data_IF_681032707553
#
_entry.id   IF_681032707553
#
_cell.length_a   1.000
_cell.length_b   1.000
_cell.length_c   1.000
_cell.angle_alpha   90.00
_cell.angle_beta   90.00
_cell.angle_gamma   90.00
#
_symmetry.space_group_name_H-M   'P 1'
#
loop_
_entity.id
_entity.type
_entity.pdbx_description
1 polymer ?
#
# COMPACT_ATOMS: atom_id res chain seq x y z
N UNK A 1 5.17 24.79 5.33
CA UNK A 1 6.58 24.99 5.77
C UNK A 1 6.30 25.08 7.44
N UNK A 2 6.26 24.13 8.09
CA UNK A 2 5.92 23.59 9.30
C UNK A 2 6.51 22.37 9.79
N UNK A 3 7.85 22.35 9.81
CA UNK A 3 8.94 21.05 10.30
C UNK A 3 8.44 20.90 11.81
N UNK A 4 7.73 19.56 11.86
CA UNK A 4 7.48 18.79 12.87
C UNK A 4 9.18 19.10 13.86
N UNK A 5 8.62 19.52 15.48
CA UNK A 5 9.86 19.36 16.30
C UNK A 5 10.44 18.09 16.60
N UNK A 6 11.48 17.73 16.76
CA UNK A 6 11.83 16.44 17.06
C UNK A 6 11.41 15.75 18.54
N UNK A 7 10.81 14.89 18.48
CA UNK A 7 10.09 14.43 20.18
C UNK A 7 11.14 13.82 20.88
N UNK A 8 11.56 14.09 21.98
CA UNK A 8 12.67 13.67 22.81
C UNK A 8 11.87 12.49 23.80
N UNK A 9 12.05 11.84 23.64
CA UNK A 9 11.44 10.40 24.79
C UNK A 9 12.23 9.90 25.72
N UNK A 10 12.28 10.42 27.27
CA UNK A 10 13.61 9.15 27.51
C UNK A 10 12.79 8.25 28.51
N UNK A 11 12.78 6.96 28.19
CA UNK A 11 12.52 5.73 28.83
C UNK A 11 13.67 4.98 29.31
N UNK A 12 13.26 5.07 31.07
CA UNK A 12 14.66 4.57 32.02
C UNK A 12 14.18 2.68 32.30
N UNK A 13 15.57 2.51 31.73
CA UNK A 13 15.15 1.10 31.89
C UNK A 13 16.98 1.26 33.12
N UNK A 14 16.85 0.21 33.44
CA UNK A 14 17.81 0.16 34.89
C UNK A 14 19.46 0.36 34.21
N UNK A 15 19.62 1.42 35.17
CA UNK A 15 21.14 1.97 35.39
C UNK A 15 22.30 2.72 33.89
N UNK A 16 21.48 2.57 32.78
CA UNK A 16 21.76 2.62 31.48
C UNK A 16 20.77 4.02 31.04
N UNK A 17 20.94 5.11 30.78
CA UNK A 17 20.39 6.26 30.19
C UNK A 17 20.04 5.94 28.57
N UNK A 18 19.48 5.39 27.83
CA UNK A 18 19.11 5.39 26.13
C UNK A 18 18.50 6.50 25.64
N UNK A 19 19.25 7.40 25.21
CA UNK A 19 18.51 8.61 24.80
C UNK A 19 17.92 8.05 23.55
N UNK A 20 16.92 7.84 23.11
CA UNK A 20 16.60 7.28 21.79
C UNK A 20 15.94 8.36 21.21
N UNK A 21 16.48 9.11 20.03
CA UNK A 21 16.13 9.97 19.39
C UNK A 21 15.43 9.63 18.65
N UNK A 22 14.14 9.78 18.57
CA UNK A 22 13.52 9.46 16.91
C UNK A 22 12.99 11.02 16.05
N UNK A 23 14.04 10.18 15.48
CA UNK A 23 14.27 11.38 14.43
C UNK A 23 12.66 11.74 13.44
N UNK A 24 12.52 12.55 13.41
CA UNK A 24 11.07 12.65 12.27
C UNK A 24 10.98 11.96 10.80
N UNK A 25 10.21 10.62 11.05
CA UNK A 25 10.08 9.66 10.00
C UNK A 25 10.43 10.02 8.77
N UNK A 26 11.58 10.25 8.64
CA UNK A 26 11.79 10.40 6.94
C UNK A 26 11.88 8.34 7.03
N UNK A 27 11.42 7.95 5.78
CA UNK A 27 11.22 6.09 5.33
C UNK A 27 12.66 5.62 5.54
N UNK A 28 12.87 5.22 6.59
CA UNK A 28 14.32 4.57 6.70
C UNK A 28 14.33 3.23 6.27
N UNK A 29 14.85 3.13 5.11
CA UNK A 29 15.09 1.94 4.23
C UNK A 29 15.49 1.09 5.21
N UNK A 30 14.94 -0.25 5.78
CA UNK A 30 15.42 -1.14 6.24
C UNK A 30 16.33 -2.01 5.51
N UNK A 31 17.35 -1.90 6.12
CA UNK A 31 18.86 -3.01 5.35
C UNK A 31 18.50 -4.40 5.45
N UNK A 32 17.86 -4.53 6.79
CA UNK A 32 17.67 -6.45 6.65
C UNK A 32 16.61 -6.95 6.43
N UNK A 33 15.14 -6.00 6.49
CA UNK A 33 14.37 -6.28 5.86
C UNK A 33 13.98 -5.79 4.78
N UNK A 34 14.00 -6.22 3.50
CA UNK A 34 13.92 -6.10 2.42
C UNK A 34 12.01 -6.10 2.23
N UNK A 35 11.45 -6.92 2.45
CA UNK A 35 10.04 -7.22 1.87
C UNK A 35 9.49 -7.08 3.36
N UNK A 36 9.35 -5.90 4.07
CA UNK A 36 8.36 -5.92 5.24
C UNK A 36 6.66 -6.20 5.28
N UNK A 37 6.44 -5.80 3.40
CA UNK A 37 5.02 -5.86 3.30
C UNK A 37 4.34 -7.43 3.30
N UNK A 38 5.86 -8.54 2.61
CA UNK A 38 5.49 -9.88 2.77
C UNK A 38 4.94 -10.44 1.28
N UNK A 39 5.41 -9.85 0.52
CA UNK A 39 4.72 -9.65 -0.58
C UNK A 39 5.47 -11.08 -1.52
N UNK A 40 6.46 -11.81 -0.85
CA UNK A 40 7.10 -12.77 -1.90
C UNK A 40 7.47 -13.69 -0.90
N UNK A 41 6.33 -13.94 -0.06
CA UNK A 41 6.39 -15.02 0.56
C UNK A 41 6.55 -16.61 0.09
N UNK A 42 5.95 -16.47 -1.22
CA UNK A 42 5.60 -18.08 -2.17
C UNK A 42 6.91 -18.32 -2.90
N UNK A 43 8.11 -17.05 -2.65
CA UNK A 43 9.23 -17.53 -3.69
C UNK A 43 10.09 -17.45 -2.68
N UNK A 44 9.95 -18.56 -1.69
CA UNK A 44 11.00 -18.88 -0.54
C UNK A 44 11.10 -20.28 -0.92
N UNK A 45 12.11 -20.57 -1.30
CA UNK A 45 12.41 -22.29 -1.51
C UNK A 45 13.29 -22.35 -1.23
N UNK A 46 13.51 -23.27 -0.10
CA UNK A 46 14.29 -24.17 0.61
C UNK A 46 15.19 -25.52 -0.01
N UNK A 47 16.65 -25.96 0.80
CA UNK A 47 17.17 -26.80 0.01
C UNK A 47 16.39 -28.43 0.28
N UNK A 48 15.94 -28.56 0.98
CA UNK A 48 15.12 -29.42 0.90
C UNK A 48 13.72 -29.96 0.42
N UNK A 49 12.85 -28.47 0.05
CA UNK A 49 11.60 -28.46 -0.59
C UNK A 49 12.19 -29.03 -2.11
N UNK A 50 13.44 -28.62 -2.68
CA UNK A 50 13.95 -28.83 -3.83
C UNK A 50 14.74 -29.96 -4.46
N UNK A 51 15.36 -30.70 -3.10
CA UNK A 51 16.18 -32.07 -3.55
C UNK A 51 15.87 -33.00 -2.32
N UNK A 52 15.10 -32.54 -1.28
CA UNK A 52 14.68 -33.75 -0.03
C UNK A 52 14.41 -34.97 -0.97
N UNK A 53 15.56 -36.09 0.27
CA UNK A 53 15.83 -37.68 -0.49
C UNK A 53 14.33 -37.99 1.15
N UNK A 54 13.57 -39.17 0.13
CA UNK A 54 13.02 -39.95 0.80
C UNK A 54 13.73 -40.72 1.66
N UNK A 55 13.04 -40.78 3.43
CA UNK A 55 13.34 -41.71 4.13
C UNK A 55 14.47 -43.14 4.65
N UNK A 56 13.91 -43.75 2.96
CA UNK A 56 14.81 -44.41 2.87
C UNK A 56 16.02 -44.75 1.76
N UNK A 57 16.71 -43.92 1.30
CA UNK A 57 17.80 -44.01 0.35
C UNK A 57 17.94 -42.48 1.08
N UNK A 58 19.05 -42.51 2.09
CA UNK A 58 20.09 -41.35 2.08
C UNK A 58 21.49 -41.52 1.90
N UNK A 59 21.63 -40.50 0.53
CA UNK A 59 22.74 -40.12 -0.04
C UNK A 59 24.19 -40.00 1.07
N UNK A 60 25.29 -40.03 0.92
CA UNK A 60 26.43 -40.36 2.03
C UNK A 60 25.89 -38.35 2.58
N UNK A 61 26.19 -38.68 4.41
CA UNK A 61 26.29 -37.32 4.76
C UNK A 61 26.89 -36.06 4.36
N UNK A 62 28.49 -36.78 3.91
CA UNK A 62 29.60 -35.84 3.69
C UNK A 62 28.98 -34.91 2.08
N UNK A 63 28.36 -35.72 1.48
CA UNK A 63 27.88 -35.15 0.24
C UNK A 63 26.47 -34.50 -0.03
N UNK A 64 25.49 -34.69 0.73
CA UNK A 64 24.35 -33.92 1.41
C UNK A 64 24.93 -32.59 2.04
N UNK A 65 26.26 -32.42 2.83
CA UNK A 65 26.44 -31.09 3.37
C UNK A 65 27.06 -30.26 2.01
N UNK A 66 27.88 -30.84 1.73
CA UNK A 66 28.41 -29.93 0.74
C UNK A 66 27.40 -29.97 -0.35
N UNK A 67 26.25 -30.36 -1.26
CA UNK A 67 25.59 -29.70 -1.69
C UNK A 67 24.57 -28.54 -1.25
N UNK A 68 24.46 -28.89 0.17
CA UNK A 68 23.27 -27.46 0.82
C UNK A 68 24.13 -26.56 0.80
N UNK A 69 25.49 -26.66 1.37
CA UNK A 69 26.72 -25.54 1.28
C UNK A 69 26.96 -24.87 -0.29
N UNK A 70 27.05 -25.62 -0.84
CA UNK A 70 27.52 -25.15 -2.05
C UNK A 70 25.98 -24.25 -2.77
N UNK A 71 24.83 -25.40 -3.00
CA UNK A 71 23.57 -24.41 -3.26
C UNK A 71 23.30 -23.81 -2.52
N UNK A 72 23.60 -23.28 -1.15
CA UNK A 72 23.25 -22.15 -0.87
C UNK A 72 24.18 -21.09 -1.20
N UNK A 73 25.69 -21.23 -1.61
CA UNK A 73 26.27 -20.21 -1.59
C UNK A 73 26.25 -19.35 -2.94
N UNK A 74 26.07 -20.57 -3.84
CA UNK A 74 25.65 -20.31 -5.07
C UNK A 74 24.11 -19.52 -5.73
N UNK A 75 23.39 -19.73 -5.07
CA UNK A 75 21.80 -19.16 -5.01
C UNK A 75 22.23 -17.90 -4.69
N UNK A 76 23.15 -17.38 -3.63
CA UNK A 76 22.91 -16.37 -2.93
C UNK A 76 24.26 -15.49 -3.53
N UNK A 77 25.28 -15.45 -4.09
CA UNK A 77 26.20 -15.03 -4.72
C UNK A 77 25.19 -14.68 -6.38
N UNK A 78 24.80 -15.69 -6.98
CA UNK A 78 23.55 -15.39 -8.31
C UNK A 78 22.82 -14.78 -7.95
N UNK A 79 21.98 -14.62 -7.05
CA UNK A 79 20.98 -13.44 -6.59
C UNK A 79 21.63 -11.97 -6.75
N UNK A 80 22.99 -12.12 -5.72
CA UNK A 80 23.27 -10.71 -5.42
C UNK A 80 24.04 -9.85 -7.06
N UNK A 81 24.69 -10.89 -7.94
CA UNK A 81 25.24 -10.64 -8.79
C UNK A 81 24.15 -10.01 -9.95
N UNK A 82 23.39 -10.81 -9.99
CA UNK A 82 21.52 -10.73 -10.93
C UNK A 82 21.15 -9.23 -10.65
N UNK A 83 21.00 -8.97 -9.11
CA UNK A 83 20.36 -7.69 -8.45
C UNK A 83 21.54 -6.55 -8.76
N UNK A 84 22.76 -6.58 -8.66
CA UNK A 84 23.49 -5.86 -9.18
C UNK A 84 23.32 -5.52 -10.76
N UNK A 85 23.43 -6.16 -11.31
CA UNK A 85 23.38 -6.15 -12.92
C UNK A 85 21.74 -5.52 -13.04
N UNK A 86 20.88 -5.94 -12.66
CA UNK A 86 19.56 -5.66 -13.41
C UNK A 86 18.42 -4.78 -12.52
N UNK A 87 18.71 -5.63 -11.05
CA UNK A 87 18.21 -4.51 -10.07
C UNK A 87 18.36 -2.87 -10.07
N UNK A 88 19.51 -2.74 -10.15
CA UNK A 88 20.04 -1.05 -10.27
C UNK A 88 19.35 -0.45 -11.16
N UNK A 89 19.60 -0.54 -12.71
CA UNK A 89 19.13 0.02 -13.74
C UNK A 89 16.93 0.12 -13.97
N UNK A 90 16.84 -1.19 -13.27
CA UNK A 90 15.51 -1.24 -13.01
C UNK A 90 14.88 -0.18 -12.14
N UNK A 91 15.78 -0.02 -10.94
CA UNK A 91 15.32 1.21 -10.04
C UNK A 91 15.59 2.69 -10.66
N UNK A 92 16.63 2.71 -11.34
CA UNK A 92 16.59 4.27 -11.61
C UNK A 92 15.25 3.98 -13.13
N UNK A 93 14.79 3.26 -14.03
CA UNK A 93 13.70 3.17 -15.12
C UNK A 93 12.65 3.63 -14.42
N UNK A 94 12.24 2.59 -13.05
CA UNK A 94 10.76 3.26 -12.10
C UNK A 94 11.39 4.58 -12.13
N UNK A 95 12.63 5.24 -11.47
CA UNK A 95 12.35 6.55 -11.07
C UNK A 95 12.28 7.28 -11.83
N UNK A 96 12.86 6.97 -13.22
CA UNK A 96 12.25 8.17 -14.08
C UNK A 96 10.92 7.86 -14.30
N UNK A 97 10.54 6.98 -15.09
CA UNK A 97 9.03 6.98 -15.15
C UNK A 97 8.13 7.64 -13.81
N UNK A 98 8.35 7.72 -12.70
CA UNK A 98 7.50 8.30 -11.40
C UNK A 98 7.84 9.44 -11.90
N UNK A 99 8.95 9.67 -11.56
CA UNK A 99 9.43 11.30 -12.13
C UNK A 99 8.63 12.05 -13.13
N UNK A 100 8.30 11.34 -14.38
CA UNK A 100 7.43 12.09 -15.36
C UNK A 100 6.22 11.97 -15.14
N UNK A 101 5.82 10.33 -14.96
CA UNK A 101 3.97 10.98 -13.99
C UNK A 101 3.96 11.72 -13.25
N UNK A 102 4.58 12.23 -12.59
CA UNK A 102 4.04 13.11 -11.46
C UNK A 102 4.00 14.03 -12.20
N UNK A 103 5.16 14.77 -13.43
CA UNK A 103 5.38 16.17 -13.97
C UNK A 103 4.07 16.06 -14.58
N UNK A 104 3.90 15.40 -15.44
CA UNK A 104 2.25 15.15 -16.04
C UNK A 104 1.28 15.26 -15.43
N UNK A 105 1.36 14.50 -14.05
CA UNK A 105 0.01 14.80 -13.30
C UNK A 105 -0.05 16.31 -12.72
N UNK A 106 1.26 16.87 -12.31
CA UNK A 106 0.76 17.98 -11.48
C UNK A 106 0.26 19.33 -13.11
N UNK A 107 0.71 19.16 -14.08
CA UNK A 107 1.14 20.19 -15.10
C UNK A 107 -0.03 19.33 -16.14
N UNK A 108 -0.70 18.37 -16.12
CA UNK A 108 -2.17 18.32 -17.09
C UNK A 108 -3.08 17.45 -16.58
N UNK A 109 -2.70 16.45 -15.59
CA UNK A 109 -4.17 15.85 -14.82
C UNK A 109 -4.78 16.74 -13.73
N UNK A 110 -3.79 17.80 -13.02
CA UNK A 110 -4.58 18.31 -11.84
C UNK A 110 -5.31 19.87 -12.45
N UNK A 111 -4.86 20.52 -13.50
CA UNK A 111 -5.70 21.58 -14.15
C UNK A 111 -6.56 21.17 -14.69
N UNK A 112 -6.56 19.39 -15.70
CA UNK A 112 -7.99 18.94 -16.37
C UNK A 112 -8.65 18.17 -15.46
N UNK A 113 -8.80 18.00 -14.49
CA UNK A 113 -9.39 17.72 -13.15
C UNK A 113 -10.10 18.94 -12.35
N UNK A 114 -9.17 20.15 -12.42
CA UNK A 114 -10.31 21.13 -11.78
C UNK A 114 -11.03 21.83 -12.83
N UNK A 115 -10.34 21.65 -14.35
CA UNK A 115 -11.19 22.36 -15.72
C UNK A 115 -12.78 21.39 -15.20
N UNK A 116 -12.50 20.07 -15.74
CA UNK A 116 -13.53 18.97 -15.47
C UNK A 116 -14.41 19.14 -13.99
N UNK A 117 -14.09 19.52 -12.64
CA UNK A 117 -15.13 19.77 -11.46
C UNK A 117 -15.96 20.92 -11.67
N UNK A 118 -15.31 22.19 -12.79
CA UNK A 118 -15.86 23.14 -13.02
C UNK A 118 -17.14 23.43 -14.20
N UNK A 119 -16.85 21.97 -14.93
CA UNK A 119 -17.99 21.71 -16.02
C UNK A 119 -19.13 20.60 -14.84
N UNK A 120 -18.76 19.91 -14.17
CA UNK A 120 -20.09 19.06 -13.22
C UNK A 120 -20.55 20.12 -12.33
N UNK A 121 -19.79 21.35 -11.95
CA UNK A 121 -20.62 22.16 -10.96
C UNK A 121 -21.98 22.83 -11.33
N UNK A 122 -21.80 23.40 -12.74
CA UNK A 122 -22.91 24.00 -13.51
C UNK A 122 -23.66 22.93 -14.10
N UNK A 123 -22.97 21.64 -13.82
CA UNK A 123 -24.25 20.56 -14.26
C UNK A 123 -24.98 19.65 -13.15
N UNK A 124 -24.28 20.57 -11.61
CA UNK A 124 -24.89 19.69 -10.97
C UNK A 124 -25.99 20.82 -10.30
N UNK A 125 -26.02 22.34 -10.75
CA UNK A 125 -27.20 23.51 -10.49
C UNK A 125 -28.09 22.79 -11.58
N UNK A 126 -27.73 22.81 -12.81
CA UNK A 126 -28.96 22.47 -13.39
C UNK A 126 -29.67 21.17 -13.07
N UNK A 127 -29.00 19.87 -12.70
CA UNK A 127 -29.64 19.08 -12.28
C UNK A 127 -30.69 18.99 -11.15
N UNK A 128 -30.39 19.73 -9.93
CA UNK A 128 -31.00 20.61 -8.82
C UNK A 128 -32.09 21.38 -9.13
N UNK A 129 -32.32 22.13 -10.53
CA UNK A 129 -33.10 22.73 -11.12
C UNK A 129 -34.20 21.69 -11.69
N UNK A 130 -33.37 20.51 -12.20
CA UNK A 130 -34.47 19.56 -12.88
C UNK A 130 -35.20 19.02 -11.97
N UNK A 131 -34.35 17.96 -10.45
CA UNK A 131 -35.23 17.70 -8.93
C UNK A 131 -36.13 18.68 -9.04
N UNK A 132 -35.98 20.04 -8.27
CA UNK A 132 -37.11 20.65 -8.17
C UNK A 132 -38.05 21.19 -9.35
N UNK A 133 -38.39 21.27 -10.40
CA UNK A 133 -39.31 20.89 -11.32
C UNK A 133 -40.22 19.80 -11.76
N UNK A 134 -39.33 18.73 -11.43
CA UNK A 134 -40.38 17.67 -11.30
C UNK A 134 -39.99 16.44 -10.72
N UNK A 135 -39.29 16.53 -9.77
CA UNK A 135 -39.15 15.35 -8.58
C UNK A 135 -39.94 15.86 -7.49
N UNK A 136 -39.64 17.37 -6.90
CA UNK A 136 -40.30 17.77 -6.03
C UNK A 136 -42.15 17.88 -6.04
N UNK A 137 -42.27 18.35 -7.10
CA UNK A 137 -44.10 18.35 -7.05
C UNK A 137 -44.85 16.36 -7.19
N UNK A 138 -43.84 15.65 -7.59
CA UNK A 138 -44.12 14.71 -7.79
C UNK A 138 -44.32 13.92 -6.42
N UNK A 139 -43.18 13.99 -5.50
CA UNK A 139 -42.87 13.68 -4.34
C UNK A 139 -44.03 14.22 -3.21
N UNK A 140 -44.40 15.52 -3.72
CA UNK A 140 -45.17 16.27 -2.51
C UNK A 140 -47.02 15.55 -2.65
N UNK A 141 -46.74 14.92 -4.22
CA UNK A 141 -48.17 14.28 -4.35
C UNK A 141 -48.04 13.07 -3.81
N UNK A 142 -47.39 12.25 -3.94
CA UNK A 142 -46.72 11.26 -2.85
C UNK A 142 -46.95 11.38 -1.36
N UNK A 143 -46.49 12.32 -0.89
CA UNK A 143 -46.44 12.61 0.35
C UNK A 143 -48.02 13.25 1.05
N UNK A 144 -48.52 14.14 0.12
CA UNK A 144 -50.37 13.75 0.61
C UNK A 144 -51.33 12.53 0.39
N UNK A 145 -50.96 11.82 -0.26
CA UNK A 145 -51.52 10.22 -0.36
C UNK A 145 -51.05 9.39 0.72
N UNK A 146 -50.13 9.38 1.41
CA UNK A 146 -49.72 9.20 2.64
C UNK A 146 -49.94 9.86 4.22
N UNK A 147 -50.02 11.36 3.94
CA UNK A 147 -50.40 11.98 4.97
C UNK A 147 -52.07 11.99 5.06
N UNK A 148 -52.95 11.07 4.64
CA UNK A 148 -54.16 10.83 4.84
C UNK A 148 -54.16 9.65 5.96
N UNK A 149 -53.38 9.21 5.97
CA UNK A 149 -53.38 8.09 7.32
C UNK A 149 -53.51 8.52 8.82
N UNK A 150 -54.15 8.88 9.61
CA UNK A 150 -54.33 8.83 10.90
C UNK A 150 -54.11 7.37 11.56
N UNK A 151 -52.96 6.99 12.19
CA UNK A 151 -53.05 5.83 12.90
C UNK A 151 -53.18 6.42 14.53
N UNK A 152 -54.51 6.06 15.23
CA UNK A 152 -54.41 6.56 16.35
C UNK A 152 -54.05 4.95 17.17
N UNK A 153 -53.10 5.62 18.43
CA UNK A 153 -52.61 4.25 18.99
C UNK A 153 -53.37 4.41 20.02
N UNK A 154 -54.47 3.32 20.48
CA UNK A 154 -55.19 3.37 22.05
C UNK A 154 -53.87 2.24 22.81
N UNK A 155 -53.42 3.37 23.91
CA UNK A 155 -52.55 2.41 25.02
C UNK A 155 -53.32 1.72 26.51
N UNK A 156 -53.53 0.24 25.83
CA UNK A 156 -54.05 -0.19 26.67
C UNK A 156 -52.80 -0.31 28.13
#
# INVERSE_FOLDING_TARGET
MMADEPQMNVERSGDDIEVKIKAPSGEHLDMDDRDPTKMNEFVRVAFEEVFAEPEGMHSFDAIWRYAFITFTGVKFWCYRITTCICGIPCAVCWGIEFACLTFWHVWYVVPYTKAWLISINWLQRLWQIWISCFMDPLFDSFSRIFSNIKVTVNRD
#
